data_IF_486636628533
#
_entry.id   IF_486636628533
#
_cell.length_a   1.000
_cell.length_b   1.000
_cell.length_c   1.000
_cell.angle_alpha   90.00
_cell.angle_beta   90.00
_cell.angle_gamma   90.00
#
_symmetry.space_group_name_H-M   'P 1'
#
loop_
_entity.id
_entity.type
_entity.pdbx_description
1 polymer ?
#
# COMPACT_ATOMS: atom_id res chain seq x y z
N UNK A 1 -15.65 12.09 -2.21
CA UNK A 1 -14.57 11.06 -1.99
C UNK A 1 -15.20 9.45 -1.73
N UNK A 2 -14.76 8.40 -2.67
CA UNK A 2 -15.65 6.97 -1.82
C UNK A 2 -15.19 6.88 -0.21
N UNK A 3 -15.75 7.39 0.51
CA UNK A 3 -15.85 7.09 2.07
C UNK A 3 -17.23 7.58 2.47
N UNK A 4 -17.67 6.95 3.77
CA UNK A 4 -19.21 7.42 4.16
C UNK A 4 -18.79 8.80 5.10
N UNK A 5 -19.86 9.53 4.65
CA UNK A 5 -20.29 10.98 5.75
C UNK A 5 -20.15 11.39 6.97
N UNK A 6 -19.60 10.10 7.38
CA UNK A 6 -19.01 9.89 9.28
C UNK A 6 -17.73 9.84 8.81
N UNK A 7 -16.94 9.25 7.85
CA UNK A 7 -15.30 9.16 8.05
C UNK A 7 -14.42 10.64 7.66
N UNK A 8 -13.43 10.48 8.32
CA UNK A 8 -12.71 11.12 8.38
C UNK A 8 -11.77 11.39 7.43
N UNK A 9 -11.91 12.35 6.45
CA UNK A 9 -11.18 12.77 5.34
C UNK A 9 -9.67 13.36 5.64
N UNK A 10 -9.07 13.22 6.87
CA UNK A 10 -8.35 13.89 6.77
C UNK A 10 -7.20 12.38 6.85
N UNK A 11 -7.54 11.51 7.59
CA UNK A 11 -7.41 10.23 8.01
C UNK A 11 -7.25 9.46 6.30
N UNK A 12 -8.37 9.43 5.32
CA UNK A 12 -7.91 8.99 4.22
C UNK A 12 -6.75 9.75 3.26
N UNK A 13 -6.59 11.06 2.89
CA UNK A 13 -5.76 11.71 2.51
C UNK A 13 -4.37 11.56 3.15
N UNK A 14 -4.01 11.11 4.53
CA UNK A 14 -3.05 10.54 5.43
C UNK A 14 -2.91 9.04 4.89
N UNK A 15 -3.96 8.21 4.60
CA UNK A 15 -3.61 7.11 4.26
C UNK A 15 -3.21 6.76 2.67
N UNK A 16 -3.89 7.87 1.85
CA UNK A 16 -3.18 7.77 0.33
C UNK A 16 -1.66 8.18 0.49
N UNK A 17 -1.37 8.98 1.11
CA UNK A 17 -0.01 10.11 1.43
C UNK A 17 0.88 8.59 1.82
N UNK A 18 0.74 7.65 2.82
CA UNK A 18 1.01 7.03 3.20
C UNK A 18 1.85 5.75 2.61
N UNK A 19 0.50 5.12 1.54
CA UNK A 19 0.25 4.12 0.57
C UNK A 19 1.38 4.77 -0.41
N UNK A 20 1.22 6.22 -1.19
CA UNK A 20 2.44 6.47 -1.83
C UNK A 20 4.25 6.44 -1.41
N UNK A 21 3.90 6.22 -0.22
CA UNK A 21 5.41 6.07 0.86
C UNK A 21 6.05 4.54 1.00
N UNK A 22 4.92 3.66 0.78
CA UNK A 22 5.22 2.68 0.99
C UNK A 22 6.07 2.08 -0.36
N UNK A 23 5.08 2.49 -1.00
CA UNK A 23 5.79 2.58 -2.88
C UNK A 23 6.47 2.78 -3.23
N UNK A 24 7.00 3.82 -2.95
CA UNK A 24 8.09 5.00 -2.91
C UNK A 24 9.12 4.16 -2.43
N UNK A 25 9.18 3.95 -1.22
CA UNK A 25 10.28 2.55 -0.64
C UNK A 25 10.26 1.52 -1.17
N UNK A 26 9.46 1.14 -1.30
CA UNK A 26 9.56 -0.67 -2.30
C UNK A 26 9.86 -0.51 -3.15
N UNK A 27 9.79 0.38 -4.59
CA UNK A 27 10.07 0.76 -5.40
C UNK A 27 11.99 1.50 -5.91
N UNK A 28 11.70 2.08 -4.69
CA UNK A 28 12.89 2.89 -4.83
C UNK A 28 13.35 3.67 -5.84
N UNK A 29 12.45 4.66 -5.63
CA UNK A 29 12.04 5.78 -6.23
C UNK A 29 11.01 5.68 -7.21
N UNK A 30 9.77 5.24 -6.94
CA UNK A 30 8.46 5.04 -7.66
C UNK A 30 8.30 6.18 -9.01
N UNK A 31 7.79 5.11 -10.22
CA UNK A 31 7.91 5.94 -11.15
C UNK A 31 6.13 5.37 -11.94
N UNK A 32 5.60 6.08 -12.67
CA UNK A 32 4.50 5.33 -13.42
C UNK A 32 4.31 3.91 -14.13
N UNK A 33 5.47 3.98 -14.43
CA UNK A 33 5.65 2.36 -15.46
C UNK A 33 5.92 1.34 -14.53
N UNK A 34 6.73 1.33 -13.32
CA UNK A 34 6.26 0.58 -12.14
C UNK A 34 5.50 0.32 -11.77
N UNK A 35 4.71 0.66 -11.68
CA UNK A 35 2.77 0.87 -11.24
C UNK A 35 1.93 -0.06 -12.68
N UNK A 36 2.48 0.43 -13.35
CA UNK A 36 1.98 -0.46 -15.23
C UNK A 36 2.59 -2.02 -15.47
N UNK A 37 3.98 -1.95 -15.08
CA UNK A 37 4.75 -3.03 -15.07
C UNK A 37 4.12 -3.84 -13.94
N UNK A 38 4.39 -3.44 -12.62
CA UNK A 38 4.56 -4.43 -11.38
C UNK A 38 2.85 -4.65 -10.87
N UNK A 39 1.64 -4.24 -11.33
CA UNK A 39 0.83 -4.29 -11.01
C UNK A 39 0.12 -5.09 -9.69
N UNK A 40 0.27 -6.30 -10.45
CA UNK A 40 0.42 -7.50 -9.19
C UNK A 40 0.94 -7.23 -7.71
N UNK A 41 2.03 -6.46 -7.71
CA UNK A 41 2.96 -5.89 -6.17
C UNK A 41 2.39 -4.98 -5.79
N UNK A 42 1.75 -4.21 -6.50
CA UNK A 42 1.11 -3.01 -6.42
C UNK A 42 0.05 -3.46 -5.39
N UNK A 43 -0.91 -4.50 -6.22
CA UNK A 43 -2.19 -4.94 -5.43
C UNK A 43 -1.24 -5.97 -3.84
N UNK A 44 -0.17 -6.91 -4.16
CA UNK A 44 -0.14 -7.21 -2.79
C UNK A 44 -0.03 -6.33 -1.73
N UNK A 45 1.23 -5.10 -2.25
CA UNK A 45 0.98 -3.69 -1.14
C UNK A 45 0.05 -3.90 -0.68
N UNK A 46 -1.11 -3.22 -1.32
CA UNK A 46 -2.24 -2.64 -1.21
C UNK A 46 -3.09 -3.89 -0.09
N UNK A 47 -2.65 -5.00 -0.58
CA UNK A 47 -3.52 -5.83 0.55
C UNK A 47 -3.56 -6.29 2.19
N UNK A 48 -1.92 -5.82 2.31
CA UNK A 48 -1.10 -5.96 3.34
C UNK A 48 -1.98 -4.48 3.99
N UNK A 49 -2.07 -3.64 3.02
CA UNK A 49 -2.65 -2.20 3.81
C UNK A 49 -3.80 -1.87 4.38
N UNK A 50 -5.00 -1.96 3.32
CA UNK A 50 -6.34 -1.98 3.51
C UNK A 50 -6.82 -3.65 3.26
N UNK A 51 -7.58 -4.03 4.18
CA UNK A 51 -8.52 -5.80 3.81
C UNK A 51 -9.93 -5.10 4.29
N UNK A 52 -11.05 -5.36 3.39
CA UNK A 52 -12.29 -5.82 3.56
C UNK A 52 -12.89 -4.05 3.98
N UNK A 53 -11.97 -2.94 2.81
CA UNK A 53 -12.68 -1.10 3.42
C UNK A 53 -11.83 -0.82 4.72
N UNK A 54 -11.23 -1.43 5.28
CA UNK A 54 -10.50 -0.80 6.37
C UNK A 54 -9.09 -0.94 6.45
N UNK A 55 -8.18 0.34 7.16
CA UNK A 55 -6.69 0.05 7.24
C UNK A 55 -6.69 -0.99 8.17
N UNK A 56 -5.82 -1.92 7.49
CA UNK A 56 -5.58 -3.27 7.90
C UNK A 56 -4.41 -2.86 8.85
N UNK A 57 -2.83 -2.55 8.02
CA UNK A 57 -2.20 -2.04 8.68
C UNK A 57 -1.39 -0.33 8.61
N UNK A 58 -0.77 -0.20 9.10
CA UNK A 58 -0.29 1.83 9.00
C UNK A 58 1.48 1.56 9.07
N UNK A 59 2.08 0.36 9.67
CA UNK A 59 3.71 0.43 10.19
C UNK A 59 4.04 0.17 8.85
N UNK A 60 4.71 1.01 7.95
CA UNK A 60 5.56 0.71 6.75
C UNK A 60 6.86 -0.65 6.98
N UNK A 61 7.53 -0.39 8.05
CA UNK A 61 8.16 -1.55 8.70
C UNK A 61 7.30 -2.99 8.39
N UNK A 62 6.46 -3.24 9.00
CA UNK A 62 5.46 -4.83 9.08
C UNK A 62 5.47 -4.98 7.64
N UNK A 63 4.55 -3.65 6.67
CA UNK A 63 4.22 -3.93 5.41
C UNK A 63 4.97 -4.35 4.64
N UNK A 64 6.72 -3.53 4.77
CA UNK A 64 7.78 -3.80 3.89
C UNK A 64 8.18 -5.30 4.41
N UNK A 65 8.58 -5.89 5.58
CA UNK A 65 8.83 -7.37 6.46
C UNK A 65 8.02 -8.25 5.47
N UNK A 66 6.86 -8.13 5.76
CA UNK A 66 5.73 -8.99 5.18
C UNK A 66 5.73 -9.28 3.63
N UNK A 67 5.62 -7.95 2.87
CA UNK A 67 6.37 -8.05 1.40
C UNK A 67 7.55 -8.71 1.08
N UNK A 68 8.79 -9.03 1.97
CA UNK A 68 9.73 -9.51 1.36
C UNK A 68 9.75 -10.98 2.32
N UNK A 69 8.64 -11.35 3.02
CA UNK A 69 8.37 -12.63 2.79
C UNK A 69 7.93 -13.03 1.93
N UNK A 70 6.70 -12.70 1.46
CA UNK A 70 5.67 -13.08 0.49
C UNK A 70 6.55 -13.23 -1.19
N UNK A 71 7.22 -12.31 -1.35
CA UNK A 71 8.54 -12.09 -2.51
C UNK A 71 9.13 -13.35 -2.76
N UNK A 72 9.91 -14.16 -1.22
CA UNK A 72 10.07 -15.42 -1.41
C UNK A 72 9.61 -16.84 -1.52
N UNK A 73 8.38 -16.62 -1.81
CA UNK A 73 7.03 -17.71 -1.75
C UNK A 73 6.77 -17.68 -2.57
N UNK A 74 7.04 -16.66 -3.80
CA UNK A 74 6.33 -16.46 -5.25
C UNK A 74 7.17 -16.92 -5.83
N UNK A 75 8.91 -17.01 -6.00
CA UNK A 75 9.97 -16.85 -6.20
C UNK A 75 9.94 -18.78 -6.12
#
# INVERSE_FOLDING_TARGET
MCIDASDNELLLLEAIHLFVEILDHYFENVCELDLVFNFHKVYLILDEFICGGEIQETAKKVILERLAELDKIIT
#
